data_IF_110243956010
#
_entry.id   IF_110243956010
#
_cell.length_a   1.000
_cell.length_b   1.000
_cell.length_c   1.000
_cell.angle_alpha   90.00
_cell.angle_beta   90.00
_cell.angle_gamma   90.00
#
_symmetry.space_group_name_H-M   'P 1'
#
loop_
_entity.id
_entity.type
_entity.pdbx_description
1 polymer ?
#
# COMPACT_ATOMS: atom_id res chain seq x y z
N UNK A 1 17.19 -23.62 -1.91
CA UNK A 1 17.15 -23.32 -3.14
C UNK A 1 16.84 -21.65 -3.68
N UNK A 2 17.73 -21.26 -4.04
CA UNK A 2 17.88 -19.66 -4.69
C UNK A 2 16.92 -19.91 -5.80
N UNK A 3 15.58 -18.94 -5.76
CA UNK A 3 14.78 -18.67 -6.90
C UNK A 3 15.44 -17.58 -8.15
N UNK A 4 14.51 -17.42 -9.32
CA UNK A 4 14.58 -16.52 -9.83
C UNK A 4 14.82 -15.22 -9.41
N UNK A 5 13.74 -14.96 -8.18
CA UNK A 5 13.33 -13.53 -7.68
C UNK A 5 15.09 -13.55 -6.57
N UNK A 6 15.28 -14.42 -5.78
CA UNK A 6 17.04 -13.85 -5.84
C UNK A 6 18.07 -13.63 -6.72
N UNK A 7 18.25 -14.38 -7.77
CA UNK A 7 19.55 -14.00 -8.82
C UNK A 7 19.08 -12.05 -9.05
N UNK A 8 17.66 -12.12 -9.17
CA UNK A 8 17.25 -11.12 -10.04
C UNK A 8 17.78 -9.66 -9.16
N UNK A 9 17.11 -9.94 -7.48
CA UNK A 9 17.48 -8.82 -6.02
C UNK A 9 18.54 -9.03 -6.41
N UNK A 10 19.83 -9.66 -5.98
CA UNK A 10 21.39 -9.76 -6.12
C UNK A 10 21.62 -8.91 -7.30
N UNK A 11 21.60 -9.10 -8.54
CA UNK A 11 21.78 -8.18 -9.58
C UNK A 11 21.19 -6.77 -9.71
N UNK A 12 20.01 -6.31 -9.04
CA UNK A 12 19.65 -4.81 -8.69
C UNK A 12 20.21 -4.35 -7.45
N UNK A 13 21.02 -5.41 -6.74
CA UNK A 13 22.11 -4.43 -5.69
C UNK A 13 22.95 -4.43 -6.10
N UNK A 14 23.95 -5.36 -7.04
CA UNK A 14 24.57 -4.81 -7.52
C UNK A 14 25.29 -3.72 -8.50
N UNK A 15 23.63 -3.58 -9.62
CA UNK A 15 23.42 -2.50 -10.17
C UNK A 15 23.48 -0.95 -9.06
N UNK A 16 22.98 -1.09 -8.34
CA UNK A 16 22.26 -0.18 -7.50
C UNK A 16 23.79 0.55 -6.86
N UNK A 17 24.74 -0.37 -6.42
CA UNK A 17 26.31 -0.16 -6.13
C UNK A 17 26.82 0.69 -6.81
N UNK A 18 26.60 0.69 -8.37
CA UNK A 18 27.56 1.34 -9.66
C UNK A 18 26.94 3.01 -9.53
N UNK A 19 26.21 3.28 -8.72
CA UNK A 19 25.48 4.79 -8.98
C UNK A 19 25.50 5.57 -7.18
N UNK A 20 26.07 4.58 -6.71
CA UNK A 20 26.49 4.65 -5.36
C UNK A 20 27.53 6.11 -4.99
N UNK A 21 27.07 7.10 -4.31
CA UNK A 21 27.99 8.50 -4.60
C UNK A 21 28.90 7.91 -3.23
N UNK A 22 30.05 8.92 -3.35
CA UNK A 22 31.18 8.80 -2.64
C UNK A 22 30.64 9.06 -0.86
N UNK A 23 30.74 8.33 0.04
CA UNK A 23 29.76 7.86 1.04
C UNK A 23 28.18 7.61 1.63
N UNK A 24 27.50 7.54 0.43
CA UNK A 24 26.85 6.73 0.24
C UNK A 24 26.60 5.16 1.23
N UNK A 25 25.21 4.81 1.30
CA UNK A 25 25.19 3.76 1.66
C UNK A 25 23.97 2.93 1.39
N UNK A 26 24.31 1.85 1.11
CA UNK A 26 23.19 0.38 0.91
C UNK A 26 22.77 0.14 2.20
N UNK A 27 21.20 -0.13 2.39
CA UNK A 27 20.90 -0.82 3.16
C UNK A 27 20.39 -1.87 2.68
N UNK A 28 19.89 -3.22 2.66
CA UNK A 28 19.28 -4.53 2.71
C UNK A 28 18.14 -4.68 3.26
N UNK A 29 17.00 -4.74 3.80
CA UNK A 29 16.32 -5.53 4.63
C UNK A 29 15.22 -6.40 3.74
N UNK A 30 14.44 -7.01 4.63
CA UNK A 30 13.04 -7.47 4.49
C UNK A 30 13.13 -9.14 5.01
N UNK A 31 12.39 -10.08 3.77
CA UNK A 31 12.48 -11.45 4.20
C UNK A 31 13.20 -12.13 4.25
N UNK A 32 14.55 -12.18 2.82
CA UNK A 32 15.41 -12.32 2.30
C UNK A 32 16.63 -12.25 3.15
N UNK A 33 16.81 -10.91 3.52
CA UNK A 33 17.68 -10.53 4.28
C UNK A 33 17.53 -10.97 6.17
N UNK A 34 16.52 -10.99 6.50
CA UNK A 34 16.21 -11.46 7.39
C UNK A 34 16.41 -13.09 7.56
N UNK A 35 15.88 -14.06 6.84
CA UNK A 35 16.03 -15.29 6.66
C UNK A 35 17.86 -16.41 6.18
N UNK A 36 17.70 -15.09 5.92
CA UNK A 36 19.42 -16.46 5.38
C UNK A 36 20.46 -14.68 4.94
N UNK A 37 20.61 -13.72 6.05
CA UNK A 37 21.41 -12.79 6.05
C UNK A 37 23.19 -13.39 5.43
N UNK A 38 23.37 -14.47 5.76
CA UNK A 38 24.86 -14.71 5.61
C UNK A 38 25.19 -15.09 3.97
N UNK A 39 24.28 -15.85 3.18
CA UNK A 39 24.12 -16.38 2.18
C UNK A 39 24.18 -14.92 1.56
N UNK A 40 23.21 -13.76 2.15
CA UNK A 40 22.85 -12.50 0.86
C UNK A 40 24.18 -11.87 1.04
N UNK A 41 24.97 -11.68 2.43
CA UNK A 41 25.87 -11.18 1.92
C UNK A 41 26.74 -11.91 1.32
N UNK A 42 27.58 -12.63 1.28
CA UNK A 42 28.73 -13.46 0.45
C UNK A 42 28.01 -13.16 -1.17
N UNK A 43 27.08 -12.78 -1.38
CA UNK A 43 26.67 -12.33 -2.46
C UNK A 43 26.94 -11.00 -3.35
N UNK A 44 26.67 -9.97 -2.22
CA UNK A 44 26.29 -8.85 -2.33
C UNK A 44 27.63 -8.19 -1.69
N UNK A 45 28.47 -8.61 -1.39
CA UNK A 45 29.85 -7.99 -0.57
C UNK A 45 29.91 -7.44 0.60
N UNK A 46 30.64 -7.21 1.36
CA UNK A 46 30.79 -6.19 2.68
C UNK A 46 30.46 -4.59 2.72
N UNK A 47 30.01 -4.01 1.06
CA UNK A 47 29.96 -2.66 0.76
C UNK A 47 28.51 -2.27 1.14
N UNK A 48 27.42 -3.26 1.73
CA UNK A 48 25.74 -3.13 1.59
C UNK A 48 25.82 -4.02 2.92
N UNK A 49 24.79 -2.93 3.45
CA UNK A 49 24.45 -2.97 5.15
C UNK A 49 23.25 -3.90 5.21
N UNK A 50 23.22 -5.54 5.67
CA UNK A 50 22.23 -5.98 6.14
C UNK A 50 21.58 -5.53 7.48
N UNK A 51 19.95 -5.13 6.87
CA UNK A 51 18.97 -5.19 8.08
C UNK A 51 18.03 -6.14 8.94
N UNK A 52 18.29 -6.71 9.60
CA UNK A 52 17.65 -8.39 10.01
C UNK A 52 16.36 -8.00 11.09
N UNK A 53 15.19 -8.23 10.62
CA UNK A 53 14.07 -7.97 11.30
C UNK A 53 13.31 -6.99 10.33
N UNK A 54 12.52 -6.29 10.96
CA UNK A 54 11.26 -5.20 11.08
C UNK A 54 12.31 -4.06 11.11
N UNK A 55 11.87 -2.81 10.57
CA UNK A 55 12.42 -1.29 11.02
C UNK A 55 11.64 -0.71 11.95
N UNK A 56 11.59 -1.48 13.30
CA UNK A 56 10.67 -1.20 14.30
C UNK A 56 10.67 -0.23 15.16
N UNK A 57 12.29 0.30 15.31
CA UNK A 57 13.50 1.09 16.49
C UNK A 57 13.57 2.47 15.42
N UNK A 58 13.75 3.71 15.63
CA UNK A 58 14.33 4.40 15.76
C UNK A 58 15.72 4.43 15.18
N UNK A 59 16.11 4.84 14.52
CA UNK A 59 18.24 4.49 14.54
C UNK A 59 18.24 3.46 13.49
N UNK A 60 17.40 2.49 13.36
CA UNK A 60 17.63 0.92 12.52
C UNK A 60 18.46 1.70 10.95
N UNK A 61 17.88 2.22 10.53
CA UNK A 61 19.00 2.81 9.13
C UNK A 61 19.95 3.96 9.38
N UNK A 62 19.89 5.01 10.40
CA UNK A 62 20.27 6.05 10.96
C UNK A 62 20.45 6.58 12.28
N UNK A 63 21.75 6.68 12.91
CA UNK A 63 21.53 6.60 14.30
C UNK A 63 21.20 7.61 14.89
N UNK A 64 20.87 9.09 13.65
CA UNK A 64 20.10 10.25 14.54
C UNK A 64 19.28 10.58 13.98
N UNK A 65 18.15 9.59 13.35
CA UNK A 65 16.97 9.14 13.19
C UNK A 65 15.93 9.08 14.08
N UNK A 66 14.72 9.86 14.65
CA UNK A 66 13.88 9.45 15.48
C UNK A 66 12.78 8.66 15.17
N UNK A 67 12.57 8.36 13.71
CA UNK A 67 11.35 7.81 13.06
C UNK A 67 11.79 6.40 12.83
N UNK A 68 10.58 5.72 13.39
CA UNK A 68 9.73 4.07 13.09
C UNK A 68 9.52 4.60 11.83
N UNK A 69 10.37 3.49 11.55
CA UNK A 69 9.72 3.52 9.51
C UNK A 69 8.62 2.22 9.50
N UNK A 70 8.71 1.20 10.00
CA UNK A 70 7.82 0.11 10.43
C UNK A 70 6.21 1.44 10.73
N UNK A 71 5.97 2.23 11.42
CA UNK A 71 5.12 2.95 11.47
C UNK A 71 4.64 3.69 10.45
N UNK A 72 5.27 4.41 9.13
CA UNK A 72 5.09 4.68 8.22
C UNK A 72 3.65 4.37 7.67
N UNK A 73 2.86 5.12 6.88
CA UNK A 73 2.17 4.48 5.76
C UNK A 73 2.95 4.14 4.51
N UNK A 74 2.25 3.20 3.99
CA UNK A 74 2.93 3.15 2.29
C UNK A 74 2.64 4.55 1.48
N UNK A 75 4.22 4.57 0.71
CA UNK A 75 3.64 5.98 -0.09
C UNK A 75 3.41 5.31 -1.36
N UNK A 76 2.04 6.20 -1.71
CA UNK A 76 1.63 5.32 -2.66
C UNK A 76 1.81 6.58 -3.76
N UNK A 77 2.71 7.43 -3.37
CA UNK A 77 2.92 7.95 -4.59
C UNK A 77 3.95 7.78 -5.98
N UNK A 78 4.77 6.37 -5.15
CA UNK A 78 5.63 6.00 -6.40
C UNK A 78 5.08 5.03 -7.67
N UNK A 79 3.54 4.70 -7.08
CA UNK A 79 2.85 3.52 -7.97
C UNK A 79 2.45 4.72 -9.48
N UNK A 80 2.63 6.12 -9.29
CA UNK A 80 2.06 7.27 -10.22
C UNK A 80 3.58 7.51 -11.12
N UNK A 81 5.05 6.69 -10.17
CA UNK A 81 6.00 6.73 -11.56
C UNK A 81 6.27 5.53 -12.25
N UNK A 82 5.86 4.47 -11.63
CA UNK A 82 5.82 3.00 -12.81
C UNK A 82 4.83 2.74 -13.75
N UNK A 83 5.17 2.35 -14.78
CA UNK A 83 4.02 1.98 -15.76
C UNK A 83 3.36 0.71 -15.50
N UNK A 84 3.53 -0.17 -14.33
CA UNK A 84 3.45 -1.19 -13.87
C UNK A 84 1.90 -0.69 -13.24
N UNK A 85 0.84 -1.06 -13.83
CA UNK A 85 -0.88 -1.03 -12.52
C UNK A 85 -0.78 -2.12 -12.04
N UNK A 86 -0.39 -1.92 -10.52
CA UNK A 86 -0.46 -2.66 -9.10
C UNK A 86 -1.69 -2.81 -9.09
N UNK A 87 -2.36 -4.47 -8.92
CA UNK A 87 -3.69 -4.68 -8.72
C UNK A 87 -4.49 -3.97 -7.74
N UNK A 88 -3.79 -3.47 -6.12
CA UNK A 88 -3.93 -3.48 -4.99
C UNK A 88 -4.00 -1.70 -4.85
N UNK A 89 -3.45 -1.00 -5.99
CA UNK A 89 -3.16 0.42 -5.63
C UNK A 89 -4.35 1.36 -5.27
N UNK A 90 -5.23 0.84 -5.24
CA UNK A 90 -6.32 1.28 -4.44
C UNK A 90 -7.23 0.72 -3.37
N UNK A 91 -6.40 -0.10 -2.42
CA UNK A 91 -6.36 -0.20 -1.24
C UNK A 91 -5.50 0.29 -0.38
N UNK A 92 -6.04 0.56 1.11
CA UNK A 92 -5.33 0.78 2.39
C UNK A 92 -4.24 -0.88 2.69
N UNK A 93 -3.19 -0.74 3.02
CA UNK A 93 -2.26 -1.53 3.58
C UNK A 93 -2.61 -1.33 4.72
N UNK A 94 -2.99 -2.09 5.87
CA UNK A 94 -3.14 -2.10 7.23
C UNK A 94 -2.48 -3.15 8.00
N UNK A 95 -2.46 -3.21 9.16
CA UNK A 95 -2.03 -4.27 10.25
C UNK A 95 -3.35 -4.22 11.34
N UNK A 96 -4.12 -5.10 11.91
CA UNK A 96 -4.87 -5.07 13.36
C UNK A 96 -4.24 -6.20 14.41
N UNK A 97 -3.32 -6.99 14.08
CA UNK A 97 -2.75 -7.89 14.92
C UNK A 97 -0.96 -7.56 13.59
N UNK A 98 0.43 -8.27 14.67
CA UNK A 98 1.28 -8.26 14.16
C UNK A 98 2.08 -9.70 14.51
N UNK A 99 2.28 -10.45 13.52
CA UNK A 99 3.07 -11.64 14.05
C UNK A 99 1.96 -13.07 14.20
N UNK A 100 2.05 -13.92 14.63
CA UNK A 100 1.52 -14.95 14.75
C UNK A 100 2.15 -15.75 16.42
N UNK A 101 0.91 -15.96 16.48
CA UNK A 101 1.10 -17.40 17.97
C UNK A 101 1.21 -18.54 17.72
N UNK A 102 1.57 -18.95 16.46
CA UNK A 102 1.60 -20.73 15.98
C UNK A 102 3.59 -20.18 15.36
N UNK A 103 3.62 -21.35 15.05
CA UNK A 103 5.41 -21.89 15.13
C UNK A 103 5.16 -22.79 13.87
N UNK A 104 4.70 -22.80 12.50
CA UNK A 104 4.17 -23.91 11.75
C UNK A 104 5.62 -23.67 10.79
N UNK A 105 6.03 -25.20 10.70
CA UNK A 105 7.21 -25.20 10.46
C UNK A 105 8.00 -24.76 8.91
N UNK A 106 6.70 -24.57 8.49
CA UNK A 106 7.05 -24.35 6.98
C UNK A 106 7.09 -22.77 7.16
N UNK A 107 6.29 -21.55 8.14
CA UNK A 107 6.34 -20.02 8.26
C UNK A 107 7.37 -19.28 8.61
N UNK A 108 7.99 -18.54 7.87
CA UNK A 108 9.00 -17.80 8.24
C UNK A 108 8.15 -16.49 9.33
N UNK A 109 6.98 -16.15 9.80
CA UNK A 109 6.26 -15.82 10.40
C UNK A 109 6.92 -14.90 11.69
N UNK A 110 7.39 -16.50 12.38
CA UNK A 110 7.95 -16.63 13.88
C UNK A 110 9.23 -15.98 14.00
N UNK A 111 9.96 -15.77 12.70
CA UNK A 111 11.72 -15.64 12.74
C UNK A 111 11.33 -13.67 12.27
N UNK A 112 10.39 -13.70 11.21
CA UNK A 112 10.19 -12.24 10.69
C UNK A 112 9.57 -11.09 11.78
N UNK A 113 8.32 -11.71 12.79
CA UNK A 113 7.73 -11.35 13.41
C UNK A 113 7.44 -12.06 14.75
N UNK A 114 8.39 -12.25 15.55
CA UNK A 114 9.12 -12.91 16.96
C UNK A 114 7.81 -12.58 17.99
N UNK A 115 7.20 -11.62 18.15
CA UNK A 115 6.18 -11.07 19.31
C UNK A 115 5.12 -10.97 18.07
N UNK A 116 4.09 -11.60 18.78
CA UNK A 116 2.36 -11.36 18.62
C UNK A 116 1.96 -9.81 19.66
N UNK A 117 1.96 -8.81 18.50
CA UNK A 117 0.92 -7.75 18.77
C UNK A 117 -0.72 -8.22 19.08
N UNK A 118 -1.15 -8.15 19.80
CA UNK A 118 -2.89 -8.41 19.88
C UNK A 118 -3.48 -7.62 19.37
N UNK A 119 -3.30 -6.42 19.41
CA UNK A 119 -3.95 -5.08 18.42
C UNK A 119 -2.90 -4.20 18.25
N UNK A 120 -3.11 -3.31 17.12
CA UNK A 120 -2.70 -2.83 16.07
C UNK A 120 -3.75 -1.38 16.23
N UNK A 121 -3.68 -0.02 16.14
CA UNK A 121 -4.36 0.88 15.80
C UNK A 121 -4.88 1.47 14.14
N UNK A 122 -5.90 0.55 13.87
CA UNK A 122 -5.92 0.67 12.32
C UNK A 122 -6.49 1.80 11.76
N UNK A 123 -7.73 2.68 12.81
CA UNK A 123 -8.02 3.96 12.31
C UNK A 123 -6.42 5.10 12.33
N UNK A 124 -6.12 4.86 13.19
CA UNK A 124 -5.05 5.68 12.80
C UNK A 124 -3.91 5.55 11.64
N UNK A 125 -3.55 4.32 11.04
CA UNK A 125 -2.93 4.29 10.12
C UNK A 125 -3.79 4.29 8.69
N UNK A 126 -5.45 4.31 8.84
CA UNK A 126 -6.01 4.89 7.76
C UNK A 126 -5.93 5.95 7.65
N UNK A 127 -5.97 6.82 8.77
CA UNK A 127 -6.67 8.30 8.70
C UNK A 127 -4.88 9.38 8.41
N UNK A 128 -3.87 8.67 8.84
CA UNK A 128 -2.53 9.04 7.93
C UNK A 128 -2.74 8.95 6.49
N UNK A 129 -2.61 7.48 6.03
CA UNK A 129 -2.83 7.52 4.45
C UNK A 129 -3.86 8.59 3.78
N UNK A 130 -4.89 8.70 4.60
CA UNK A 130 -6.20 9.66 3.86
C UNK A 130 -5.46 10.86 3.85
N UNK A 131 -4.74 11.58 4.30
CA UNK A 131 -3.96 12.61 4.34
C UNK A 131 -3.10 13.04 3.46
N UNK A 132 -2.76 12.18 3.07
CA UNK A 132 -1.35 12.27 2.34
C UNK A 132 -2.18 11.43 0.62
N UNK A 133 -2.90 10.57 0.57
CA UNK A 133 -3.08 9.93 -0.36
C UNK A 133 -4.38 9.71 -1.04
N UNK A 134 -5.26 10.46 0.24
CA UNK A 134 -6.71 10.46 -0.08
C UNK A 134 -7.20 9.05 0.73
N UNK A 135 -8.94 8.62 0.42
CA UNK A 135 -9.37 7.71 0.29
C UNK A 135 -9.30 6.56 -0.66
N UNK A 136 -8.70 5.71 0.64
CA UNK A 136 -9.13 4.48 -0.58
C UNK A 136 -9.94 3.53 -0.54
N UNK A 137 -10.15 2.40 -1.53
CA UNK A 137 -11.52 1.90 -1.92
C UNK A 137 -11.52 0.70 -0.91
N UNK A 138 -10.65 0.13 -0.88
CA UNK A 138 -10.71 -1.18 0.08
C UNK A 138 -9.43 -1.09 1.08
N UNK A 139 -9.74 -2.44 1.75
CA UNK A 139 -8.90 -2.77 2.71
C UNK A 139 -7.91 -4.32 2.95
N UNK A 140 -6.94 -3.81 2.78
CA UNK A 140 -6.07 -5.50 2.69
C UNK A 140 -5.52 -5.19 3.94
N UNK A 141 -6.01 -6.53 4.84
CA UNK A 141 -5.60 -6.33 6.18
C UNK A 141 -4.14 -7.56 5.82
N UNK A 142 -2.89 -7.33 6.40
CA UNK A 142 -1.97 -7.76 6.22
C UNK A 142 -1.40 -9.15 7.68
N UNK A 143 -2.45 -9.10 8.34
CA UNK A 143 -2.60 -9.71 9.62
C UNK A 143 -2.29 -11.08 8.97
N UNK A 144 -1.15 -11.82 10.17
CA UNK A 144 -1.07 -13.17 9.97
C UNK A 144 -1.87 -14.25 10.59
N UNK A 145 -2.25 -13.50 11.79
CA UNK A 145 -3.45 -14.39 12.81
C UNK A 145 -4.47 -13.47 13.05
N UNK A 146 -5.38 -12.92 12.84
CA UNK A 146 -6.59 -11.76 13.63
C UNK A 146 -7.19 -12.83 14.50
N UNK A 147 -7.59 -13.59 14.09
CA UNK A 147 -8.44 -14.58 14.85
C UNK A 147 -8.19 -15.41 16.38
N UNK A 148 -6.77 -15.04 16.67
CA UNK A 148 -5.98 -15.39 17.67
C UNK A 148 -6.04 -13.98 19.05
N UNK A 149 -6.48 -12.97 18.41
CA UNK A 149 -6.23 -11.76 19.31
C UNK A 149 -8.18 -11.60 20.34
N UNK A 150 -7.23 -11.43 21.51
CA UNK A 150 -7.95 -11.55 22.18
C UNK A 150 -9.54 -10.22 22.29
N UNK A 151 -8.84 -9.05 21.71
CA UNK A 151 -9.52 -7.91 20.93
C UNK A 151 -10.21 -8.14 19.42
N UNK A 152 -10.03 -9.01 18.97
CA UNK A 152 -10.72 -9.35 17.85
C UNK A 152 -12.22 -8.88 17.53
N UNK A 153 -13.31 -8.68 18.53
CA UNK A 153 -14.74 -7.81 18.61
C UNK A 153 -14.24 -6.45 18.39
N UNK A 154 -13.40 -5.77 19.02
CA UNK A 154 -12.96 -4.38 19.06
C UNK A 154 -12.18 -4.06 17.89
N UNK A 155 -11.35 -5.16 17.00
CA UNK A 155 -10.85 -4.98 16.02
C UNK A 155 -12.38 -4.77 14.87
N UNK A 156 -12.83 -5.89 15.21
CA UNK A 156 -14.07 -5.98 13.97
C UNK A 156 -14.79 -3.99 13.53
N UNK A 157 -15.15 -4.31 15.09
CA UNK A 157 -15.85 -2.33 15.40
C UNK A 157 -15.17 -1.35 14.65
N UNK A 158 -13.55 -1.35 15.01
CA UNK A 158 -12.76 -0.38 14.92
C UNK A 158 -12.89 -0.19 12.60
N UNK A 159 -12.86 -1.40 12.89
CA UNK A 159 -12.93 -1.45 10.75
C UNK A 159 -14.16 -1.15 10.62
N UNK A 160 -15.17 -1.28 11.01
CA UNK A 160 -16.57 -0.48 10.95
C UNK A 160 -16.47 0.40 11.01
N UNK A 161 -16.01 1.65 11.74
CA UNK A 161 -15.92 2.43 12.09
C UNK A 161 -14.67 3.68 10.99
N UNK A 162 -14.14 2.76 10.59
CA UNK A 162 -13.53 3.19 9.31
C UNK A 162 -14.12 3.09 7.99
N UNK A 163 -15.72 2.62 7.94
CA UNK A 163 -16.41 2.69 6.78
C UNK A 163 -16.77 1.36 6.10
N UNK A 164 -15.74 0.31 6.77
CA UNK A 164 -15.96 -1.24 6.01
C UNK A 164 -17.32 -1.96 6.38
N UNK A 165 -17.44 -1.18 7.23
CA UNK A 165 -19.27 -2.22 7.68
C UNK A 165 -20.10 -2.59 6.55
N UNK A 166 -20.24 -3.76 7.13
CA UNK A 166 -21.91 -4.59 5.65
C UNK A 166 -22.32 -3.44 5.18
N UNK A 167 -22.42 -3.25 3.59
CA UNK A 167 -23.15 -2.47 2.82
C UNK A 167 -23.04 -0.89 2.98
N UNK A 168 -21.87 -0.82 3.22
CA UNK A 168 -20.91 0.67 3.50
C UNK A 168 -20.34 1.08 1.59
N UNK A 169 -20.69 2.41 1.32
CA UNK A 169 -19.97 2.50 0.15
C UNK A 169 -19.46 3.81 0.00
N UNK A 170 -18.81 3.58 -0.69
CA UNK A 170 -17.14 4.61 -0.92
C UNK A 170 -17.47 5.83 -2.32
N UNK A 171 -17.33 6.84 -1.93
CA UNK A 171 -17.21 7.94 -2.52
C UNK A 171 -15.65 8.08 -2.30
N UNK A 172 -14.96 8.17 -3.95
CA UNK A 172 -13.39 8.51 -4.16
C UNK A 172 -13.31 10.05 -3.62
N UNK A 173 -12.12 9.92 -3.23
CA UNK A 173 -11.40 11.46 -3.24
C UNK A 173 -11.48 11.95 -4.40
N UNK A 174 -11.47 13.33 -4.59
CA UNK A 174 -11.31 14.24 -6.02
C UNK A 174 -9.42 13.95 -5.89
N UNK A 175 -9.06 13.13 -7.24
CA UNK A 175 -7.49 12.67 -7.72
C UNK A 175 -7.11 14.11 -7.97
N UNK A 176 -7.73 14.63 -8.86
CA UNK A 176 -7.19 15.82 -9.14
C UNK A 176 -6.76 17.11 -8.17
N UNK A 177 -7.63 16.97 -7.31
CA UNK A 177 -7.52 18.21 -6.10
C UNK A 177 -6.52 17.40 -5.25
N UNK A 178 -6.56 16.37 -5.08
CA UNK A 178 -5.28 15.92 -4.21
C UNK A 178 -4.10 16.45 -5.12
N UNK A 179 -4.11 15.43 -6.11
CA UNK A 179 -2.76 16.03 -6.74
C UNK A 179 -2.35 17.14 -6.69
N UNK A 180 -3.09 18.29 -6.83
CA UNK A 180 -2.76 19.97 -7.03
C UNK A 180 -2.27 20.03 -5.71
N UNK A 181 -2.78 19.75 -4.69
CA UNK A 181 -2.38 19.85 -3.09
C UNK A 181 -1.05 19.47 -3.04
N UNK A 182 -0.64 17.97 -3.29
CA UNK A 182 0.52 17.53 -3.17
C UNK A 182 1.51 18.18 -4.02
N UNK A 183 0.92 18.37 -5.04
CA UNK A 183 2.40 19.04 -5.66
C UNK A 183 2.36 20.62 -5.67
N UNK A 184 1.43 20.86 -5.24
CA UNK A 184 1.57 22.11 -4.41
C UNK A 184 2.75 22.42 -2.99
N UNK A 185 2.60 21.14 -1.93
CA UNK A 185 3.00 21.32 -1.17
C UNK A 185 4.68 20.57 -1.38
N UNK A 186 5.25 20.36 -2.79
CA UNK A 186 6.23 19.65 -3.25
C UNK A 186 6.55 18.62 -2.69
N UNK A 187 5.65 17.45 -2.25
CA UNK A 187 5.68 15.83 -2.36
C UNK A 187 5.43 15.01 -3.33
N UNK A 188 6.62 14.72 -3.26
CA UNK A 188 6.44 13.83 -5.26
C UNK A 188 6.34 14.48 -6.44
N UNK A 189 7.16 15.57 -6.97
CA UNK A 189 6.66 16.27 -8.22
C UNK A 189 6.61 15.52 -9.13
N UNK A 190 7.34 14.21 -9.34
CA UNK A 190 7.18 13.67 -10.51
C UNK A 190 6.49 13.06 -10.51
N UNK A 191 5.64 12.48 -9.38
CA UNK A 191 4.65 11.50 -9.83
C UNK A 191 3.68 12.24 -9.90
N UNK A 192 3.27 13.35 -9.32
CA UNK A 192 2.02 14.41 -9.63
C UNK A 192 2.04 14.91 -10.77
N UNK A 193 3.13 15.29 -11.22
CA UNK A 193 3.14 15.83 -12.40
C UNK A 193 2.60 14.52 -13.20
N UNK A 194 3.04 13.78 -13.61
CA UNK A 194 2.92 12.49 -14.52
C UNK A 194 1.62 12.16 -14.13
N UNK A 195 0.58 12.20 -12.67
CA UNK A 195 -0.47 11.63 -12.60
C UNK A 195 -1.74 12.42 -13.04
N UNK A 196 -1.24 14.16 -12.80
CA UNK A 196 -1.86 15.20 -13.40
C UNK A 196 -1.93 14.91 -14.90
N UNK A 197 -1.00 15.09 -15.65
CA UNK A 197 -1.10 14.94 -17.27
C UNK A 197 -2.22 13.50 -17.75
N UNK A 198 -1.92 12.42 -17.19
CA UNK A 198 -2.72 11.30 -17.05
C UNK A 198 -3.94 12.24 -16.84
N UNK A 199 -4.27 12.48 -15.66
CA UNK A 199 -5.75 12.82 -15.62
C UNK A 199 -6.30 14.05 -16.80
N UNK A 200 -5.59 14.78 -17.09
CA UNK A 200 -5.90 15.42 -18.51
C UNK A 200 -6.48 14.96 -19.25
N UNK A 201 -5.24 14.02 -19.94
CA UNK A 201 -5.85 12.47 -20.90
C UNK A 201 -7.22 12.16 -20.66
N UNK A 202 -7.32 12.22 -19.20
CA UNK A 202 -8.49 11.25 -18.98
C UNK A 202 -9.55 12.21 -19.05
N UNK A 203 -9.60 13.77 -18.64
CA UNK A 203 -10.73 14.18 -18.38
C UNK A 203 -10.83 14.69 -20.30
N UNK A 204 -10.15 14.86 -21.16
CA UNK A 204 -10.29 15.32 -22.36
C UNK A 204 -11.14 14.27 -23.44
N UNK A 205 -11.25 12.87 -22.66
CA UNK A 205 -12.18 11.50 -23.29
C UNK A 205 -13.71 12.26 -22.90
N UNK A 206 -13.64 12.83 -21.98
CA UNK A 206 -15.01 13.48 -21.24
C UNK A 206 -15.56 14.50 -21.37
N UNK A 207 -14.72 15.58 -22.21
CA UNK A 207 -15.19 16.57 -22.21
C UNK A 207 -16.23 16.11 -24.24
N UNK A 208 -17.36 17.55 -24.30
CA UNK A 208 -17.65 17.68 -25.38
C UNK A 208 -16.71 17.89 -26.17
N UNK A 209 -16.62 17.44 -27.78
CA UNK A 209 -15.53 17.47 -28.86
C UNK A 209 -15.05 19.11 -29.02
N UNK A 210 -16.04 20.29 -28.82
CA UNK A 210 -15.34 21.23 -29.02
C UNK A 210 -14.94 22.02 -28.00
N UNK A 211 -15.03 21.60 -26.54
CA UNK A 211 -14.58 21.67 -25.30
C UNK A 211 -13.35 20.97 -25.24
N UNK A 212 -13.41 20.01 -25.59
CA UNK A 212 -12.35 18.79 -25.82
C UNK A 212 -10.96 19.35 -26.84
N UNK A 213 -10.75 19.93 -27.81
CA UNK A 213 -10.43 20.65 -29.18
C UNK A 213 -9.77 21.73 -28.29
N UNK A 214 -10.30 22.79 -27.80
CA UNK A 214 -9.95 24.07 -26.45
C UNK A 214 -9.14 23.50 -25.95
N UNK A 215 -9.16 22.58 -24.67
CA UNK A 215 -8.47 21.95 -23.64
C UNK A 215 -6.80 21.47 -24.12
N UNK A 216 -7.26 20.46 -25.36
CA UNK A 216 -6.23 20.02 -25.72
C UNK A 216 -5.22 21.49 -26.34
N UNK A 217 -5.49 22.04 -27.34
CA UNK A 217 -4.87 23.33 -27.66
C UNK A 217 -4.29 24.26 -26.52
N UNK A 218 -4.80 24.07 -25.73
CA UNK A 218 -4.86 25.55 -24.35
C UNK A 218 -3.64 24.37 -23.47
N UNK A 219 -3.68 23.18 -23.45
CA UNK A 219 -2.38 22.29 -22.80
C UNK A 219 -1.25 22.02 -23.77
N UNK A 220 -1.10 22.01 -25.15
CA UNK A 220 -0.16 22.18 -26.35
C UNK A 220 0.68 23.34 -26.00
N UNK A 221 -0.10 24.46 -25.91
CA UNK A 221 0.10 25.90 -25.85
C UNK A 221 1.23 26.17 -24.67
N UNK A 222 1.09 25.23 -23.14
CA UNK A 222 1.84 25.37 -21.81
C UNK A 222 2.07 24.00 -21.95
N UNK A 223 2.36 23.55 -22.97
CA UNK A 223 3.61 22.24 -22.62
C UNK A 223 3.16 21.17 -21.62
N UNK A 224 1.87 21.17 -21.71
CA UNK A 224 1.40 20.26 -20.75
C UNK A 224 0.71 18.81 -21.54
N UNK A 225 1.24 18.64 -22.58
CA UNK A 225 1.07 17.18 -23.30
C UNK A 225 1.67 16.06 -22.81
N UNK A 226 2.40 16.13 -22.35
CA UNK A 226 3.67 15.00 -21.88
C UNK A 226 4.51 15.40 -20.61
N UNK A 227 4.73 14.41 -19.76
CA UNK A 227 5.05 14.58 -18.54
C UNK A 227 6.12 15.06 -18.27
N UNK A 228 7.21 14.99 -19.51
CA UNK A 228 8.76 15.43 -19.89
C UNK A 228 8.87 16.28 -20.05
N UNK A 229 7.48 17.16 -20.53
CA UNK A 229 8.05 18.88 -20.88
C UNK A 229 6.99 19.98 -19.64
N UNK A 230 5.81 19.02 -19.02
CA UNK A 230 5.26 19.55 -18.20
C UNK A 230 6.40 19.92 -16.61
N UNK A 231 5.86 21.22 -16.25
CA UNK A 231 6.84 21.38 -14.91
C UNK A 231 5.38 22.08 -13.43
N UNK A 232 5.82 21.79 -12.76
CA UNK A 232 5.05 22.40 -11.25
C UNK A 232 4.24 23.43 -11.90
N UNK A 233 5.22 24.71 -11.92
CA UNK A 233 4.74 25.79 -11.76
C UNK A 233 3.60 26.08 -13.44
N UNK A 234 3.81 25.50 -14.54
CA UNK A 234 3.07 25.08 -16.10
C UNK A 234 1.38 24.51 -15.64
N UNK A 235 1.97 23.25 -14.68
CA UNK A 235 0.79 22.90 -14.10
C UNK A 235 -0.40 23.88 -12.85
N UNK A 236 0.42 24.54 -11.81
CA UNK A 236 -0.17 25.34 -11.04
C UNK A 236 -0.73 26.45 -11.53
N UNK A 237 -0.19 26.69 -12.72
CA UNK A 237 -1.17 28.56 -13.59
C UNK A 237 -1.77 27.75 -14.74
N UNK A 238 -2.06 26.42 -14.85
CA UNK A 238 -3.51 25.79 -16.06
C UNK A 238 -4.21 25.31 -15.07
N UNK A 239 -4.83 25.62 -13.54
CA UNK A 239 -5.08 24.62 -12.53
C UNK A 239 -6.60 25.91 -12.62
N UNK A 240 -6.27 26.69 -12.88
CA UNK A 240 -7.63 27.79 -13.01
C UNK A 240 -8.53 27.30 -13.88
N UNK A 241 -7.68 26.98 -15.27
CA UNK A 241 -8.72 26.49 -16.39
C UNK A 241 -9.19 25.03 -16.55
N UNK A 242 -8.48 24.25 -15.70
CA UNK A 242 -8.34 22.88 -15.60
C UNK A 242 -9.74 22.26 -14.39
N UNK A 243 -9.68 23.22 -13.09
CA UNK A 243 -10.23 22.90 -12.02
C UNK A 243 -11.73 22.80 -12.10
N UNK A 244 -12.20 23.93 -12.82
CA UNK A 244 -14.13 24.04 -13.06
C UNK A 244 -14.18 22.52 -14.53
N UNK A 245 -13.34 22.57 -15.23
CA UNK A 245 -13.38 21.33 -16.25
C UNK A 245 -13.69 20.24 -15.15
N UNK A 246 -12.75 19.56 -14.43
CA UNK A 246 -12.96 18.57 -13.12
C UNK A 246 -14.12 18.24 -12.51
N UNK A 247 -14.62 19.54 -12.05
CA UNK A 247 -15.25 19.52 -11.23
C UNK A 247 -16.80 19.49 -12.08
N UNK A 248 -17.04 19.89 -13.47
CA UNK A 248 -18.40 19.58 -14.04
C UNK A 248 -18.47 18.06 -14.98
N UNK A 249 -17.02 17.75 -15.12
CA UNK A 249 -16.90 16.34 -15.84
C UNK A 249 -16.59 15.18 -15.46
N UNK A 250 -15.36 15.23 -14.54
CA UNK A 250 -15.11 14.56 -13.56
C UNK A 250 -15.89 13.86 -12.40
N UNK A 251 -16.66 13.72 -12.47
CA UNK A 251 -17.73 13.61 -10.84
C UNK A 251 -17.65 11.92 -10.82
N UNK A 252 -17.22 11.91 -9.56
CA UNK A 252 -17.27 10.57 -8.54
C UNK A 252 -18.55 9.96 -8.10
N UNK A 253 -18.43 8.42 -8.82
CA UNK A 253 -19.21 7.65 -8.74
C UNK A 253 -19.23 7.08 -7.28
N UNK A 254 -20.61 6.38 -6.51
CA UNK A 254 -20.46 5.89 -5.41
C UNK A 254 -19.98 4.28 -5.47
N UNK A 255 -19.16 3.46 -5.03
CA UNK A 255 -18.46 2.08 -4.89
C UNK A 255 -19.09 1.35 -3.87
N UNK A 256 -18.87 -0.28 -3.90
CA UNK A 256 -18.26 -0.67 -2.31
C UNK A 256 -17.17 -0.50 -2.00
N UNK A 257 -16.88 -0.57 -0.67
CA UNK A 257 -15.80 -0.97 -0.13
C UNK A 257 -15.76 -3.05 0.32
N UNK A 258 -14.55 -3.15 0.45
CA UNK A 258 -14.09 -4.66 0.51
C UNK A 258 -13.11 -4.74 1.71
N UNK A 259 -13.33 -5.34 2.85
CA UNK A 259 -11.72 -5.86 3.26
C UNK A 259 -11.22 -7.13 3.02
N UNK A 260 -10.24 -7.36 2.65
CA UNK A 260 -9.49 -8.37 2.63
C UNK A 260 -8.80 -8.74 3.47
N UNK A 261 -9.41 -10.04 4.01
CA UNK A 261 -8.25 -11.00 5.07
C UNK A 261 -7.10 -11.39 4.78
N UNK A 262 -6.12 -10.97 4.05
CA UNK A 262 -5.15 -10.95 2.78
C UNK A 262 -4.67 -12.30 3.01
N UNK A 263 -4.22 -12.87 3.82
CA UNK A 263 -3.36 -13.97 4.45
C UNK A 263 -4.26 -15.21 4.96
N UNK A 264 -5.46 -15.45 5.25
CA UNK A 264 -6.63 -15.91 5.54
C UNK A 264 -6.77 -16.25 7.02
N UNK A 265 -7.75 -16.54 7.69
CA UNK A 265 -8.24 -16.54 8.27
C UNK A 265 -7.73 -18.15 9.12
N UNK A 266 -7.45 -18.13 10.27
CA UNK A 266 -6.44 -19.67 11.03
C UNK A 266 -8.09 -20.50 11.04
N UNK A 267 -8.09 -22.10 10.99
CA UNK A 267 -9.30 -22.39 10.31
C UNK A 267 -9.53 -23.04 12.16
N UNK A 268 -8.06 -23.14 12.33
CA UNK A 268 -8.62 -23.83 13.79
C UNK A 268 -9.22 -22.95 15.30
N UNK A 269 -9.48 -21.91 14.91
CA UNK A 269 -9.54 -20.41 15.67
C UNK A 269 -10.89 -19.58 15.29
N UNK A 270 -11.81 -20.60 13.82
CA UNK A 270 -12.83 -20.24 13.63
C UNK A 270 -13.65 -20.71 14.62
N UNK A 271 -14.92 -19.79 14.73
CA UNK A 271 -16.50 -20.09 15.78
C UNK A 271 -17.18 -19.38 15.40
N UNK A 272 -18.83 -19.73 15.89
CA UNK A 272 -19.53 -19.27 15.68
C UNK A 272 -19.65 -17.84 15.39
N UNK A 273 -19.08 -17.30 16.64
CA UNK A 273 -19.16 -16.13 17.22
C UNK A 273 -18.41 -15.05 16.21
N UNK A 274 -17.07 -15.71 16.20
CA UNK A 274 -16.28 -14.87 15.37
C UNK A 274 -16.27 -14.46 13.99
N UNK A 275 -17.52 -15.49 13.41
CA UNK A 275 -18.33 -15.47 11.75
C UNK A 275 -19.45 -14.86 11.96
N UNK A 276 -20.02 -14.63 13.14
CA UNK A 276 -21.12 -13.17 13.37
C UNK A 276 -20.45 -12.00 13.73
N UNK A 277 -19.51 -11.74 14.21
CA UNK A 277 -18.39 -10.75 14.34
C UNK A 277 -17.82 -10.10 12.52
N UNK A 278 -17.36 -11.01 12.20
CA UNK A 278 -16.91 -10.67 10.56
C UNK A 278 -18.03 -10.36 9.66
N UNK A 279 -19.31 -11.58 9.87
CA UNK A 279 -20.56 -11.36 9.05
C UNK A 279 -21.00 -9.51 8.33
N UNK A 280 -20.28 -8.57 10.01
CA UNK A 280 -21.06 -7.77 10.07
C UNK A 280 -19.96 -6.82 9.28
N UNK A 281 -18.71 -7.02 8.28
CA UNK A 281 -17.76 -6.69 7.64
C UNK A 281 -18.07 -6.74 5.95
N UNK A 282 -17.90 -6.26 4.78
CA UNK A 282 -18.14 -6.20 3.83
C UNK A 282 -16.91 -7.12 3.48
N UNK A 283 -16.44 -8.41 3.50
CA UNK A 283 -15.05 -9.06 3.34
C UNK A 283 -15.47 -9.69 2.01
N UNK A 284 -14.54 -9.12 1.38
CA UNK A 284 -14.12 -9.83 -0.15
C UNK A 284 -12.82 -9.74 -0.55
N UNK A 285 -12.42 -11.48 -0.95
CA UNK A 285 -13.03 -12.58 -0.53
C UNK A 285 -12.83 -13.14 0.70
N UNK A 286 -13.73 -13.88 1.47
CA UNK A 286 -13.46 -14.49 2.29
C UNK A 286 -12.24 -15.75 2.39
N UNK A 287 -11.07 -15.73 2.71
CA UNK A 287 -10.37 -16.68 2.76
C UNK A 287 -10.37 -17.20 3.72
N UNK A 288 -10.12 -18.45 4.47
CA UNK A 288 -9.93 -19.61 5.05
C UNK A 288 -8.19 -20.47 4.88
N UNK A 289 -7.15 -20.28 5.93
CA UNK A 289 -6.50 -21.02 5.48
C UNK A 289 -6.71 -22.55 5.45
N UNK A 290 -5.60 -23.74 4.65
CA UNK A 290 -5.54 -24.93 4.96
C UNK A 290 -4.91 -24.82 4.37
N UNK A 291 -3.84 -25.33 5.44
CA UNK A 291 -1.87 -25.51 5.57
C UNK A 291 -1.79 -26.71 5.19
N UNK A 292 -2.40 -27.67 5.95
CA UNK A 292 -1.67 -29.32 6.24
C UNK A 292 -3.21 -30.33 6.04
N UNK A 293 -3.13 -31.64 5.35
CA UNK A 293 -4.32 -32.35 4.94
C UNK A 293 -4.83 -33.07 6.24
N UNK A 294 -3.54 -33.13 7.83
CA UNK A 294 -4.97 -33.78 8.97
C UNK A 294 -5.66 -32.18 9.28
N UNK A 295 -5.25 -31.23 9.10
CA UNK A 295 -6.44 -30.19 9.53
C UNK A 295 -7.77 -30.20 8.49
N UNK A 296 -7.92 -31.43 7.62
CA UNK A 296 -9.27 -31.63 6.72
C UNK A 296 -10.58 -31.21 7.82
N UNK A 297 -10.64 -32.26 8.44
CA UNK A 297 -11.71 -32.25 9.50
C UNK A 297 -12.28 -30.58 10.09
N UNK A 298 -10.87 -30.03 10.42
CA UNK A 298 -11.10 -28.74 11.27
C UNK A 298 -11.72 -27.51 10.04
N UNK A 299 -10.47 -27.15 8.95
CA UNK A 299 -11.55 -26.76 8.13
C UNK A 299 -12.95 -27.15 7.24
N UNK A 300 -13.20 -28.38 7.43
CA UNK A 300 -14.46 -28.69 6.52
C UNK A 300 -15.31 -28.52 8.01
N UNK A 301 -15.50 -28.27 8.88
CA UNK A 301 -15.82 -27.55 10.15
C UNK A 301 -15.97 -26.33 9.75
N UNK A 302 -15.05 -25.42 9.67
CA UNK A 302 -15.03 -23.53 9.42
C UNK A 302 -15.29 -23.35 8.10
N UNK A 303 -16.09 -24.18 7.40
CA UNK A 303 -16.72 -23.50 5.84
C UNK A 303 -18.00 -24.09 6.02
#
# INVERSE_FOLDING_TARGET
MFTFYWAKTIDTINFAKKFLADGGQIFVGGIAATLVPAEMQAEIGNNVKIHIGLLDKPTDLNKSDSVIIDELPPDYSILEEIDYKYPARNAYFGYTTRGCIRRCSFCAVSTLEPIYKDYVNIQAQLQITENFFGKKQNLLLMDNNVLASEKFPQIVEDIKNCGFGKDSIYILSDEYDLAIKNLRAGFNDRAYIKKIIRLYEELEKKLPEVEAGKFYLAREKNFLLHFITATKEKILEFDSMAHPLFQKYFKQGKRTHYVDFNQGLDARLVTEENMAKLAELNIRPLRIAFDHYEQKGIYEKAI
#
